data_IF_871562279133
#
_entry.id   IF_871562279133
#
_cell.length_a   1.000
_cell.length_b   1.000
_cell.length_c   1.000
_cell.angle_alpha   90.00
_cell.angle_beta   90.00
_cell.angle_gamma   90.00
#
_symmetry.space_group_name_H-M   'P 1'
#
loop_
_entity.id
_entity.type
_entity.pdbx_description
1 polymer ?
#
# COMPACT_ATOMS: atom_id res chain seq x y z
N UNK A 1 11.06 -60.67 -9.64
CA UNK A 1 11.88 -59.78 -10.66
C UNK A 1 10.55 -58.85 -10.46
N UNK A 2 11.34 -57.47 -9.95
CA UNK A 2 9.95 -56.56 -9.08
C UNK A 2 9.24 -55.85 -10.07
N UNK A 3 7.90 -56.42 -9.98
CA UNK A 3 7.13 -55.13 -10.57
C UNK A 3 6.70 -54.13 -9.45
N UNK A 4 7.41 -52.98 -9.46
CA UNK A 4 6.46 -51.63 -8.54
C UNK A 4 5.33 -51.64 -9.07
N UNK A 5 4.39 -51.03 -8.38
CA UNK A 5 3.18 -50.48 -8.86
C UNK A 5 3.03 -49.46 -9.90
N UNK A 6 2.48 -49.82 -11.12
CA UNK A 6 2.40 -48.86 -12.40
C UNK A 6 1.84 -47.50 -12.29
N UNK A 7 1.10 -47.68 -11.55
CA UNK A 7 0.57 -46.16 -10.75
C UNK A 7 1.79 -45.19 -10.23
N UNK A 8 2.73 -45.24 -10.16
CA UNK A 8 3.97 -44.31 -10.03
C UNK A 8 4.49 -44.21 -10.52
N UNK A 9 4.38 -44.18 -11.98
CA UNK A 9 4.78 -43.84 -13.05
C UNK A 9 3.89 -42.98 -14.15
N UNK A 10 2.73 -42.76 -13.31
CA UNK A 10 1.52 -42.11 -13.62
C UNK A 10 1.76 -40.19 -13.17
N UNK A 11 1.87 -39.12 -13.67
CA UNK A 11 2.00 -37.73 -13.54
C UNK A 11 0.60 -37.48 -13.10
N UNK A 12 -0.21 -37.95 -12.74
CA UNK A 12 -1.38 -37.49 -11.86
C UNK A 12 -1.39 -38.20 -10.76
N UNK A 13 -0.78 -39.45 -10.16
CA UNK A 13 -0.70 -40.17 -9.04
C UNK A 13 -0.48 -39.45 -8.31
N UNK A 14 -1.07 -39.16 -7.04
CA UNK A 14 -0.73 -38.14 -5.56
C UNK A 14 0.81 -38.19 -4.85
N UNK A 15 0.97 -39.96 -5.32
CA UNK A 15 2.17 -40.20 -4.10
C UNK A 15 3.54 -39.91 -4.76
N UNK A 16 3.46 -39.83 -5.88
CA UNK A 16 4.83 -39.86 -7.00
C UNK A 16 5.16 -38.19 -6.26
N UNK A 17 6.48 -38.53 -6.25
CA UNK A 17 7.48 -37.11 -5.54
C UNK A 17 6.98 -35.72 -5.75
N UNK A 18 6.73 -35.74 -7.26
CA UNK A 18 6.80 -34.49 -7.87
C UNK A 18 5.53 -33.76 -7.21
N UNK A 19 4.29 -34.34 -7.22
CA UNK A 19 2.88 -34.12 -6.62
C UNK A 19 3.28 -34.09 -5.10
N UNK A 20 3.72 -34.74 -4.27
CA UNK A 20 3.85 -34.44 -3.16
C UNK A 20 4.44 -33.06 -3.09
N UNK A 21 5.52 -32.78 -3.28
CA UNK A 21 6.44 -31.57 -3.81
C UNK A 21 5.26 -30.26 -4.30
N UNK A 22 4.34 -30.39 -4.88
CA UNK A 22 3.31 -29.74 -5.38
C UNK A 22 2.46 -29.45 -4.53
N UNK A 23 1.81 -30.19 -3.78
CA UNK A 23 1.02 -30.11 -2.48
C UNK A 23 1.97 -29.43 -1.49
N UNK A 24 2.89 -29.73 -0.89
CA UNK A 24 3.54 -28.99 0.00
C UNK A 24 3.87 -27.52 -0.33
N UNK A 25 4.33 -27.49 -1.89
CA UNK A 25 4.56 -26.15 -1.81
C UNK A 25 3.17 -24.83 -1.48
N UNK A 26 1.66 -25.97 -1.92
CA UNK A 26 0.82 -25.15 -2.59
C UNK A 26 0.07 -25.17 -1.05
N UNK A 27 0.39 -25.84 0.54
CA UNK A 27 0.14 -25.95 1.64
C UNK A 27 1.26 -24.90 2.35
N UNK A 28 2.09 -24.68 1.88
CA UNK A 28 3.16 -23.63 2.39
C UNK A 28 2.69 -22.35 2.21
N UNK A 29 2.60 -21.90 1.17
CA UNK A 29 1.78 -20.85 0.42
C UNK A 29 0.97 -20.33 1.17
N UNK A 30 0.13 -21.12 1.20
CA UNK A 30 -1.56 -21.11 1.84
C UNK A 30 -1.48 -20.87 3.64
N UNK A 31 -0.45 -21.53 4.63
CA UNK A 31 0.07 -21.26 5.87
C UNK A 31 0.32 -19.55 5.84
N UNK A 32 1.43 -19.36 4.57
CA UNK A 32 1.77 -17.81 4.94
C UNK A 32 1.03 -16.87 4.98
N UNK A 33 -0.16 -17.55 4.19
CA UNK A 33 -1.04 -16.33 4.06
C UNK A 33 -2.63 -16.25 5.32
N UNK A 34 -2.38 -17.24 5.53
CA UNK A 34 -3.05 -17.69 6.57
C UNK A 34 -2.86 -16.93 7.89
N UNK A 35 -1.49 -16.95 7.84
CA UNK A 35 -0.75 -15.69 8.93
C UNK A 35 -0.48 -14.79 8.64
N UNK A 36 -0.76 -14.37 7.62
CA UNK A 36 -0.92 -12.62 7.17
C UNK A 36 -2.13 -12.16 7.37
N UNK A 37 -2.84 -13.10 7.44
CA UNK A 37 -4.94 -12.66 7.50
C UNK A 37 -4.71 -12.51 8.94
N UNK A 38 -4.36 -13.22 9.94
CA UNK A 38 -4.38 -13.43 11.28
C UNK A 38 -3.56 -12.10 12.08
N UNK A 39 -2.79 -12.32 11.67
CA UNK A 39 -1.82 -10.61 11.87
C UNK A 39 -3.06 -9.43 11.62
N UNK A 40 -3.46 -9.46 10.45
CA UNK A 40 -4.47 -8.42 10.12
C UNK A 40 -5.64 -8.26 10.48
N UNK A 41 -5.90 -9.69 11.11
CA UNK A 41 -7.73 -9.77 11.83
C UNK A 41 -6.98 -9.01 13.38
N UNK A 42 -5.88 -9.73 14.02
CA UNK A 42 -5.37 -9.03 15.51
C UNK A 42 -5.07 -7.60 15.38
N UNK A 43 -4.71 -6.76 14.53
CA UNK A 43 -4.49 -5.31 14.22
C UNK A 43 -5.96 -4.58 14.22
N UNK A 44 -7.02 -4.99 13.43
CA UNK A 44 -8.24 -4.58 13.32
C UNK A 44 -8.84 -4.97 14.82
N UNK A 45 -8.54 -5.75 15.66
CA UNK A 45 -9.14 -6.25 17.01
C UNK A 45 -8.86 -5.40 18.06
N UNK A 46 -7.68 -5.11 17.96
CA UNK A 46 -6.67 -4.57 18.66
C UNK A 46 -7.46 -2.40 18.37
N UNK A 47 -6.98 -2.24 17.24
CA UNK A 47 -7.80 -0.83 16.73
C UNK A 47 -9.23 -0.80 17.86
N UNK A 48 -10.28 -2.27 17.48
CA UNK A 48 -11.36 -1.71 17.55
C UNK A 48 -11.47 -1.59 18.98
N UNK A 49 -10.63 -2.69 19.70
CA UNK A 49 -10.23 -2.68 21.51
C UNK A 49 -9.95 -1.65 22.35
N UNK A 50 -8.47 -0.06 20.92
CA UNK A 50 -8.84 0.84 21.37
C UNK A 50 -9.50 2.04 21.41
N UNK A 51 -10.55 1.75 20.26
CA UNK A 51 -11.46 2.68 19.79
C UNK A 51 -12.59 2.33 21.02
N UNK A 52 -12.90 1.16 21.20
CA UNK A 52 -13.99 0.83 22.15
C UNK A 52 -13.45 1.13 23.99
N UNK A 53 -12.28 1.30 24.07
CA UNK A 53 -12.06 2.01 25.50
C UNK A 53 -11.91 3.09 25.59
N UNK A 54 -11.77 3.89 23.91
CA UNK A 54 -11.60 5.72 23.73
C UNK A 54 -13.22 6.10 23.79
N UNK A 55 -14.17 5.55 23.00
CA UNK A 55 -15.73 5.61 22.88
C UNK A 55 -16.33 5.57 24.59
N UNK A 56 -16.05 4.57 25.62
CA UNK A 56 -15.97 4.45 26.32
C UNK A 56 -15.85 5.50 27.77
N UNK A 57 -14.44 5.85 27.54
CA UNK A 57 -13.79 6.96 28.18
C UNK A 57 -14.76 8.64 28.07
N UNK A 58 -15.15 8.30 26.70
CA UNK A 58 -15.61 9.26 26.28
C UNK A 58 -17.56 9.87 26.69
N UNK A 59 -17.99 8.47 27.05
CA UNK A 59 -19.45 8.31 27.25
C UNK A 59 -19.25 8.20 28.53
N UNK A 60 -18.36 8.33 29.69
CA UNK A 60 -18.42 8.33 31.03
C UNK A 60 -17.69 9.77 31.40
N UNK A 61 -17.78 10.77 30.42
CA UNK A 61 -17.05 11.60 30.35
C UNK A 61 -16.20 11.95 31.09
N UNK A 62 -15.06 11.34 31.34
CA UNK A 62 -13.68 11.34 32.03
C UNK A 62 -12.81 12.20 30.10
N UNK A 63 -12.73 12.14 28.86
CA UNK A 63 -12.35 12.88 28.55
C UNK A 63 -13.37 13.25 26.98
N UNK A 64 -12.84 14.24 27.23
CA UNK A 64 -14.01 15.08 25.87
C UNK A 64 -13.69 14.56 24.05
N UNK A 65 -14.45 14.45 23.76
CA UNK A 65 -15.00 14.09 22.34
C UNK A 65 -14.01 14.59 21.22
N UNK A 66 -12.79 13.84 20.84
CA UNK A 66 -11.77 14.66 19.72
C UNK A 66 -12.56 14.73 18.21
N UNK A 67 -12.10 15.08 17.41
CA UNK A 67 -12.52 15.66 16.66
C UNK A 67 -11.63 15.46 15.42
N UNK A 68 -11.68 13.44 15.07
CA UNK A 68 -10.56 12.86 14.39
C UNK A 68 -10.95 13.27 12.85
N UNK A 69 -11.68 13.69 12.27
CA UNK A 69 -11.94 13.85 11.21
C UNK A 69 -10.93 14.48 10.17
N UNK A 70 -10.30 15.77 10.62
CA UNK A 70 -9.08 16.52 10.20
C UNK A 70 -8.31 15.66 10.88
N UNK A 71 -7.73 15.05 11.71
CA UNK A 71 -6.30 14.86 11.82
C UNK A 71 -5.31 14.25 11.12
N UNK A 72 -5.92 13.45 10.63
CA UNK A 72 -5.48 12.68 9.21
C UNK A 72 -4.69 13.96 7.73
N UNK A 73 -5.44 14.93 7.85
CA UNK A 73 -5.15 16.09 7.46
C UNK A 73 -4.00 17.27 7.49
N UNK A 74 -4.00 17.65 9.27
CA UNK A 74 -3.11 18.09 10.29
C UNK A 74 -1.88 17.21 10.79
N UNK A 75 -2.01 15.71 10.17
CA UNK A 75 -0.80 15.16 11.02
C UNK A 75 -0.15 15.16 9.38
N UNK A 76 0.59 16.40 9.16
CA UNK A 76 1.73 16.10 7.91
C UNK A 76 2.92 15.74 8.02
N UNK A 77 3.65 15.77 7.37
CA UNK A 77 5.46 15.22 7.79
C UNK A 77 5.62 16.00 9.18
N UNK A 78 5.77 16.89 9.10
CA UNK A 78 5.99 17.31 10.67
C UNK A 78 5.39 16.77 11.88
N UNK A 79 4.29 15.59 11.64
CA UNK A 79 3.85 14.89 12.77
C UNK A 79 4.81 13.96 12.89
N UNK A 80 5.56 13.17 12.24
CA UNK A 80 6.90 12.24 12.26
C UNK A 80 7.75 12.52 12.40
N UNK A 81 8.24 14.01 12.89
CA UNK A 81 9.41 14.52 13.61
C UNK A 81 9.07 14.85 14.87
N UNK A 82 10.34 14.37 15.71
CA UNK A 82 10.34 14.00 17.20
C UNK A 82 10.63 15.48 17.61
N UNK A 83 9.98 16.66 17.52
CA UNK A 83 10.39 18.04 17.70
C UNK A 83 10.86 17.82 19.34
N UNK A 84 10.32 17.13 20.29
CA UNK A 84 10.39 17.15 21.65
C UNK A 84 12.08 16.80 21.52
N UNK A 85 12.50 15.77 21.14
CA UNK A 85 13.50 14.46 20.94
C UNK A 85 15.06 15.46 20.18
N UNK A 86 14.44 16.31 19.00
CA UNK A 86 15.58 17.31 18.76
C UNK A 86 15.89 18.44 19.72
N UNK A 87 14.49 18.68 20.22
CA UNK A 87 15.39 20.12 21.31
C UNK A 87 16.24 19.39 22.44
N UNK A 88 15.56 18.51 23.03
CA UNK A 88 16.89 17.73 24.19
C UNK A 88 18.12 17.34 23.12
N UNK A 89 18.32 17.42 22.24
CA UNK A 89 20.00 17.17 21.92
C UNK A 89 19.97 16.26 21.00
N UNK A 90 19.14 15.34 20.52
CA UNK A 90 19.75 14.31 19.34
C UNK A 90 19.89 14.99 18.09
N UNK A 91 21.18 14.10 17.86
CA UNK A 91 21.15 14.73 15.96
C UNK A 91 20.07 14.75 15.25
N UNK A 92 20.16 15.75 14.28
CA UNK A 92 19.56 16.10 12.95
C UNK A 92 19.55 15.22 12.01
N UNK A 93 18.55 13.98 11.45
CA UNK A 93 18.76 13.09 10.78
C UNK A 93 18.53 13.60 9.53
N UNK A 94 19.87 12.94 8.70
CA UNK A 94 19.95 13.31 7.21
C UNK A 94 18.79 13.00 6.62
N UNK A 95 17.90 12.37 6.58
CA UNK A 95 16.83 12.06 6.47
C UNK A 95 15.75 13.55 6.03
N UNK A 96 15.63 14.07 6.78
CA UNK A 96 15.15 15.09 6.99
C UNK A 96 15.50 16.41 6.40
N UNK A 97 17.00 16.32 6.86
CA UNK A 97 17.57 17.36 5.63
C UNK A 97 17.19 17.69 4.23
N UNK A 98 17.76 15.96 3.75
CA UNK A 98 17.47 15.75 2.43
C UNK A 98 15.77 15.64 1.70
N UNK A 99 14.39 16.16 3.07
CA UNK A 99 13.45 16.30 2.58
C UNK A 99 13.29 17.98 2.30
N UNK A 100 14.40 18.37 2.92
CA UNK A 100 13.76 20.15 2.73
C UNK A 100 15.04 20.60 1.33
N UNK A 101 16.43 20.06 1.30
CA UNK A 101 17.14 20.28 0.27
C UNK A 101 15.94 19.84 -0.89
N UNK A 102 15.59 20.40 -1.36
CA UNK A 102 14.99 20.07 -2.77
C UNK A 102 15.92 19.78 -4.03
N UNK A 103 16.10 18.68 -4.18
CA UNK A 103 16.76 18.20 -5.43
C UNK A 103 15.45 19.02 -6.25
N UNK A 104 16.26 19.41 -7.47
CA UNK A 104 15.01 20.27 -8.72
C UNK A 104 14.72 18.88 -9.13
N UNK A 105 13.37 18.38 -8.70
CA UNK A 105 13.18 17.00 -8.92
C UNK A 105 11.55 16.81 -8.84
N UNK A 106 10.95 18.34 -8.73
CA UNK A 106 9.43 17.79 -8.93
C UNK A 106 9.34 17.23 -10.31
N UNK A 107 7.78 16.61 -10.51
CA UNK A 107 7.56 15.51 -11.41
C UNK A 107 8.14 15.74 -13.22
N UNK A 108 8.56 17.09 -12.93
CA UNK A 108 9.13 17.25 -14.26
C UNK A 108 10.67 17.12 -14.68
N UNK A 109 10.98 16.09 -13.97
CA UNK A 109 12.72 15.30 -13.91
C UNK A 109 12.34 13.86 -14.34
N UNK A 110 11.46 13.33 -14.17
CA UNK A 110 10.73 11.62 -15.27
C UNK A 110 9.65 11.73 -15.91
N UNK A 111 9.12 13.36 -15.80
CA UNK A 111 8.21 13.09 -16.76
C UNK A 111 7.86 14.16 -17.92
N UNK A 112 9.35 14.97 -18.13
CA UNK A 112 9.80 15.90 -18.83
C UNK A 112 8.42 17.64 -18.69
N UNK A 113 7.93 17.35 -17.80
CA UNK A 113 6.54 18.52 -17.92
C UNK A 113 7.19 19.16 -16.52
N UNK A 114 7.00 20.43 -17.06
CA UNK A 114 7.30 21.22 -16.01
C UNK A 114 5.80 22.09 -15.31
N UNK A 115 5.55 22.07 -14.14
CA UNK A 115 4.49 22.76 -13.48
C UNK A 115 3.71 24.05 -14.45
N UNK A 116 3.21 24.04 -15.05
CA UNK A 116 2.55 25.04 -15.98
C UNK A 116 2.37 24.17 -17.77
N UNK A 117 2.86 22.96 -17.91
CA UNK A 117 2.82 22.34 -18.75
C UNK A 117 1.94 21.66 -19.67
N UNK A 118 0.47 21.68 -19.04
CA UNK A 118 -0.67 21.13 -19.16
C UNK A 118 -1.22 22.62 -20.25
N UNK A 119 -0.72 23.55 -19.88
CA UNK A 119 -1.75 25.07 -20.69
C UNK A 119 -0.44 24.93 -22.06
N UNK A 120 0.64 24.19 -22.13
CA UNK A 120 1.33 24.54 -23.66
C UNK A 120 0.86 23.20 -24.98
N UNK A 121 0.48 24.06 -25.25
CA UNK A 121 -0.50 23.19 -26.57
C UNK A 121 0.32 21.94 -27.44
N UNK A 122 1.51 22.59 -27.10
CA UNK A 122 2.78 21.73 -28.05
C UNK A 122 3.26 20.15 -27.47
N UNK A 123 2.98 19.80 -26.19
CA UNK A 123 3.39 19.00 -25.56
C UNK A 123 2.87 17.31 -26.36
N UNK A 124 3.89 16.14 -26.05
CA UNK A 124 3.27 15.17 -27.28
C UNK A 124 1.97 14.52 -25.94
N UNK A 125 0.95 14.07 -26.37
CA UNK A 125 -0.03 13.59 -25.53
C UNK A 125 0.42 12.46 -25.73
N UNK A 126 0.13 11.89 -24.04
CA UNK A 126 0.36 10.24 -23.67
C UNK A 126 -0.67 9.49 -24.53
N UNK A 127 -0.10 8.14 -24.82
CA UNK A 127 -1.01 7.43 -25.98
C UNK A 127 -2.93 7.02 -24.97
N UNK A 128 -2.16 7.24 -23.21
CA UNK A 128 -3.48 6.80 -22.22
C UNK A 128 -4.51 8.77 -22.65
N UNK A 129 -3.84 9.74 -22.62
CA UNK A 129 -4.33 10.78 -22.67
C UNK A 129 -5.33 11.03 -23.98
N UNK A 130 -4.76 10.50 -24.81
CA UNK A 130 -5.71 10.19 -26.29
C UNK A 130 -6.70 9.43 -26.19
N UNK A 131 -6.37 8.28 -25.54
CA UNK A 131 -7.44 7.42 -25.46
C UNK A 131 -9.05 7.88 -24.33
N UNK A 132 -8.07 8.84 -23.67
CA UNK A 132 -9.28 9.46 -22.97
C UNK A 132 -10.05 10.52 -23.30
N UNK A 133 -9.43 11.61 -23.86
CA UNK A 133 -10.45 12.32 -25.21
C UNK A 133 -11.41 11.50 -25.82
N UNK A 134 -10.98 10.33 -26.48
CA UNK A 134 -11.48 10.15 -27.40
C UNK A 134 -12.90 9.39 -26.64
N UNK A 135 -13.01 8.45 -25.38
CA UNK A 135 -13.98 8.20 -24.55
C UNK A 135 -14.67 9.32 -24.10
N UNK A 136 -14.43 10.27 -24.10
CA UNK A 136 -14.69 11.42 -23.22
C UNK A 136 -15.55 12.70 -24.40
N UNK A 137 -15.05 12.28 -25.88
CA UNK A 137 -15.56 13.45 -26.22
C UNK A 137 -17.14 13.26 -26.91
N UNK A 138 -18.33 13.83 -26.40
CA UNK A 138 -19.63 13.50 -27.26
C UNK A 138 -19.83 13.49 -28.60
N UNK A 139 -19.09 14.37 -29.16
CA UNK A 139 -19.30 14.38 -30.44
C UNK A 139 -18.47 13.16 -31.52
N UNK A 140 -17.70 12.65 -30.82
CA UNK A 140 -17.39 11.14 -31.49
C UNK A 140 -18.52 9.97 -31.61
N UNK A 141 -19.53 10.06 -30.66
CA UNK A 141 -20.60 9.47 -31.04
C UNK A 141 -21.85 9.58 -31.82
N UNK A 142 -21.56 10.82 -32.16
CA UNK A 142 -22.89 10.78 -32.65
C UNK A 142 -22.42 11.34 -34.34
N UNK A 143 -22.05 9.94 -35.13
CA UNK A 143 -21.63 9.86 -37.09
C UNK A 143 -22.50 9.53 -37.37
#
# INVERSE_FOLDING_TARGET
MGGGDLNLKKSWHPQTLKNIERVWKAEQKHEAERKKIEELQKELKEERAREEMTRYAQETGAVKKKDDRLDWMYQGPAGQISREEYLLGRPIDKQITQQYEEPESGPSAETGLLPGSIFNPTGSASTNDMAAKIREDPLFEIR
#
